data_IF_270726915025
#
_entry.id   IF_270726915025
#
_cell.length_a   1.000
_cell.length_b   1.000
_cell.length_c   1.000
_cell.angle_alpha   90.00
_cell.angle_beta   90.00
_cell.angle_gamma   90.00
#
_symmetry.space_group_name_H-M   'P 1'
#
loop_
_entity.id
_entity.type
_entity.pdbx_description
1 polymer ?
#
# COMPACT_ATOMS: atom_id res chain seq x y z
N UNK A 1 -13.89 14.26 -27.39
CA UNK A 1 -13.45 12.78 -27.67
C UNK A 1 -13.59 11.82 -25.92
N UNK A 2 -14.45 12.05 -25.78
CA UNK A 2 -14.69 11.32 -23.83
C UNK A 2 -13.88 10.14 -24.01
N UNK A 3 -12.94 10.31 -23.20
CA UNK A 3 -12.13 8.81 -22.52
C UNK A 3 -13.22 8.53 -22.17
N UNK A 4 -13.38 6.88 -21.84
CA UNK A 4 -14.22 6.04 -21.32
C UNK A 4 -13.58 5.29 -20.65
N UNK A 5 -13.03 6.44 -19.11
CA UNK A 5 -12.78 5.64 -17.80
C UNK A 5 -13.17 4.83 -17.57
N UNK A 6 -13.28 3.55 -17.66
CA UNK A 6 -14.27 2.38 -17.31
C UNK A 6 -13.10 2.04 -15.62
N UNK A 7 -13.15 3.08 -14.62
CA UNK A 7 -12.93 2.48 -12.92
C UNK A 7 -13.62 1.64 -12.74
N UNK A 8 -13.40 0.83 -11.87
CA UNK A 8 -14.38 0.70 -11.01
C UNK A 8 -14.86 -1.17 -11.68
N UNK A 9 -14.11 -2.17 -11.55
CA UNK A 9 -14.57 -3.20 -12.67
C UNK A 9 -15.59 -3.69 -12.34
N UNK A 10 -16.16 -3.68 -10.95
CA UNK A 10 -17.54 -4.17 -10.47
C UNK A 10 -18.51 -2.60 -9.93
N UNK A 11 -17.75 -1.89 -8.99
CA UNK A 11 -18.88 -0.39 -8.74
C UNK A 11 -17.21 0.73 -8.50
N UNK A 12 -17.74 1.31 -8.95
CA UNK A 12 -17.16 3.35 -8.71
C UNK A 12 -18.35 3.98 -8.93
N UNK A 13 -17.59 4.88 -7.62
CA UNK A 13 -18.34 5.70 -7.37
C UNK A 13 -17.67 7.04 -6.97
N UNK A 14 -18.39 8.64 -7.48
CA UNK A 14 -17.49 9.47 -7.32
C UNK A 14 -18.72 10.34 -7.27
N UNK A 15 -17.48 11.68 -6.22
CA UNK A 15 -18.20 12.79 -5.92
C UNK A 15 -17.69 13.59 -7.33
N UNK A 16 -18.97 14.79 -7.34
CA UNK A 16 -18.68 16.04 -8.48
C UNK A 16 -17.96 17.19 -7.56
N UNK A 17 -17.86 17.31 -6.53
CA UNK A 17 -17.14 18.49 -5.54
C UNK A 17 -16.19 17.88 -4.23
N UNK A 18 -15.16 18.17 -4.21
CA UNK A 18 -14.24 18.26 -2.95
C UNK A 18 -15.19 19.12 -1.91
N UNK A 19 -15.69 17.86 -1.38
CA UNK A 19 -16.45 18.52 0.54
C UNK A 19 -15.70 18.27 1.31
N UNK A 20 -14.79 19.18 1.58
CA UNK A 20 -14.57 18.89 3.47
C UNK A 20 -15.57 18.10 4.61
N UNK A 21 -16.80 18.78 4.23
CA UNK A 21 -17.67 18.05 4.57
C UNK A 21 -18.68 16.69 3.92
N UNK A 22 -18.65 15.53 4.24
CA UNK A 22 -19.78 14.57 4.41
C UNK A 22 -19.94 13.83 3.12
N UNK A 23 -19.12 13.70 1.82
CA UNK A 23 -19.12 12.37 0.99
C UNK A 23 -18.93 11.32 1.49
N UNK A 24 -19.35 10.67 2.17
CA UNK A 24 -18.56 9.31 2.62
C UNK A 24 -19.59 7.76 2.30
N UNK A 25 -18.76 7.13 1.20
CA UNK A 25 -19.11 6.25 1.14
C UNK A 25 -18.87 4.69 2.01
N UNK A 26 -19.14 3.81 2.34
CA UNK A 26 -19.49 2.79 3.28
C UNK A 26 -19.72 1.14 2.24
N UNK A 27 -18.56 0.44 1.84
CA UNK A 27 -19.01 -0.41 1.31
C UNK A 27 -18.67 -1.49 2.14
N UNK A 28 -19.43 -2.52 2.31
CA UNK A 28 -19.23 -4.23 3.32
C UNK A 28 -19.38 -5.23 2.41
N UNK A 29 -18.59 -5.86 2.10
CA UNK A 29 -18.79 -7.08 1.79
C UNK A 29 -18.10 -8.23 2.56
N UNK A 30 -19.30 -9.49 2.39
CA UNK A 30 -19.07 -10.58 3.58
C UNK A 30 -19.39 -11.97 2.84
N UNK A 31 -18.09 -12.69 3.40
CA UNK A 31 -18.43 -14.26 2.45
C UNK A 31 -19.03 -14.32 1.19
N UNK A 32 -17.83 -13.44 0.11
CA UNK A 32 -18.00 -13.56 -0.77
C UNK A 32 -16.74 -13.78 -2.07
N UNK A 33 -17.06 -14.64 -2.85
CA UNK A 33 -16.01 -14.82 -3.56
C UNK A 33 -16.06 -13.18 -4.54
N UNK A 34 -14.67 -12.55 -4.90
CA UNK A 34 -14.97 -11.07 -5.83
C UNK A 34 -13.55 -11.73 -6.66
N UNK A 35 -13.65 -12.28 -7.76
CA UNK A 35 -12.54 -13.28 -9.13
C UNK A 35 -12.71 -12.75 -9.77
N UNK A 36 -11.63 -12.50 -11.06
CA UNK A 36 -11.31 -11.97 -12.50
C UNK A 36 -12.35 -10.94 -12.67
N UNK A 37 -12.56 -10.05 -11.91
CA UNK A 37 -12.61 -8.45 -12.09
C UNK A 37 -11.50 -7.55 -12.69
N UNK A 38 -12.20 -6.88 -13.88
CA UNK A 38 -10.94 -6.39 -15.10
C UNK A 38 -11.77 -4.42 -14.45
N UNK A 39 -10.97 -3.24 -14.40
CA UNK A 39 -11.04 -2.38 -14.86
C UNK A 39 -9.93 -1.47 -16.11
N UNK A 40 -10.02 -1.05 -16.45
CA UNK A 40 -9.16 -0.17 -17.85
C UNK A 40 -8.58 1.00 -17.16
N UNK A 41 -9.00 1.39 -16.17
CA UNK A 41 -8.30 2.39 -15.56
C UNK A 41 -7.66 1.91 -14.09
N UNK A 42 -8.95 2.07 -12.73
CA UNK A 42 -7.64 1.91 -11.69
C UNK A 42 -9.40 1.36 -10.75
N UNK A 43 -8.74 0.37 -9.89
CA UNK A 43 -10.17 -0.23 -9.22
C UNK A 43 -10.30 -1.66 -9.89
N UNK A 44 -9.75 -2.28 -9.74
CA UNK A 44 -10.65 -3.89 -10.89
C UNK A 44 -11.74 -4.05 -10.36
N UNK A 45 -11.82 -4.22 -8.93
CA UNK A 45 -13.59 -4.02 -8.32
C UNK A 45 -14.04 -3.17 -7.98
N UNK A 46 -13.33 -1.93 -7.59
CA UNK A 46 -14.15 -0.99 -6.61
C UNK A 46 -12.97 0.21 -6.71
N UNK A 47 -13.71 1.25 -7.52
CA UNK A 47 -12.99 2.52 -7.24
C UNK A 47 -13.74 3.62 -6.84
N UNK A 48 -13.21 4.55 -5.73
CA UNK A 48 -13.65 6.02 -5.27
C UNK A 48 -13.29 7.17 -5.60
N UNK A 49 -13.62 8.11 -5.98
CA UNK A 49 -13.23 9.66 -5.78
C UNK A 49 -13.85 10.68 -5.32
N UNK A 50 -13.10 11.77 -4.39
CA UNK A 50 -13.43 12.68 -4.05
C UNK A 50 -14.58 12.61 -3.06
N UNK A 51 -14.61 11.56 -2.00
CA UNK A 51 -15.26 11.07 -1.20
C UNK A 51 -14.65 10.38 0.05
N UNK A 52 -14.77 9.99 1.49
CA UNK A 52 -14.34 9.18 2.31
C UNK A 52 -14.68 8.07 2.23
N UNK A 53 -13.54 7.03 2.20
CA UNK A 53 -14.29 5.50 2.05
C UNK A 53 -14.03 4.72 3.07
N UNK A 54 -14.88 4.01 3.67
CA UNK A 54 -14.93 3.02 4.78
C UNK A 54 -15.66 1.63 3.80
N UNK A 55 -14.17 0.67 3.81
CA UNK A 55 -14.58 -0.54 3.11
C UNK A 55 -13.71 -1.85 4.18
N UNK A 56 -15.21 -2.57 4.09
CA UNK A 56 -14.84 -3.76 5.02
C UNK A 56 -15.39 -5.38 4.10
N UNK A 57 -14.26 -5.78 3.78
CA UNK A 57 -14.18 -7.23 3.87
C UNK A 57 -14.13 -8.38 4.86
N UNK A 58 -14.72 -8.56 5.11
CA UNK A 58 -14.96 -9.97 6.26
C UNK A 58 -15.18 -11.95 5.26
N UNK A 59 -14.30 -12.43 5.30
CA UNK A 59 -14.17 -13.70 5.08
C UNK A 59 -14.40 -13.55 3.43
N UNK A 60 -14.09 -12.97 2.65
CA UNK A 60 -14.13 -12.91 1.70
C UNK A 60 -12.59 -13.56 0.52
N UNK A 61 -13.08 -14.03 -0.72
CA UNK A 61 -11.79 -14.28 -1.51
C UNK A 61 -11.42 -13.64 -2.84
N UNK A 62 -10.60 -12.95 -2.52
CA UNK A 62 -10.18 -12.11 -3.70
C UNK A 62 -8.82 -12.33 -4.46
N UNK A 63 -9.72 -12.97 -5.85
CA UNK A 63 -8.48 -13.48 -6.64
C UNK A 63 -8.59 -13.25 -8.27
N UNK A 64 -7.10 -12.90 -8.63
CA UNK A 64 -7.32 -12.30 -10.18
C UNK A 64 -7.54 -10.99 -10.78
N UNK A 65 -8.07 -10.24 -9.91
CA UNK A 65 -8.84 -8.98 -10.26
C UNK A 65 -7.57 -7.93 -10.66
N UNK A 66 -7.95 -7.40 -11.69
CA UNK A 66 -6.70 -6.33 -12.34
C UNK A 66 -7.28 -4.96 -12.74
N UNK A 67 -6.41 -4.51 -12.78
CA UNK A 67 -6.26 -3.05 -13.12
C UNK A 67 -5.34 -2.41 -14.11
N UNK A 68 -5.75 -1.53 -15.04
CA UNK A 68 -4.53 -1.24 -16.46
C UNK A 68 -3.86 0.12 -15.75
N UNK A 69 -3.77 0.60 -14.41
CA UNK A 69 -3.38 1.84 -13.70
C UNK A 69 -2.87 1.31 -11.84
N UNK A 70 -4.17 2.00 -11.37
CA UNK A 70 -3.49 1.55 -10.28
C UNK A 70 -4.60 0.79 -9.21
N UNK A 71 -4.11 -0.06 -8.30
CA UNK A 71 -5.28 -0.48 -7.49
C UNK A 71 -6.27 -1.73 -8.22
N UNK A 72 -5.21 -3.08 -8.25
CA UNK A 72 -5.76 -4.23 -8.67
C UNK A 72 -6.96 -4.68 -8.08
N UNK A 73 -7.28 -4.55 -6.94
CA UNK A 73 -8.99 -4.58 -6.51
C UNK A 73 -9.46 -3.03 -6.33
N UNK A 74 -8.66 -2.23 -5.28
CA UNK A 74 -9.44 -1.03 -4.63
C UNK A 74 -8.65 0.04 -5.04
N UNK A 75 -9.17 1.19 -5.74
CA UNK A 75 -8.52 2.66 -5.97
C UNK A 75 -9.42 3.74 -5.01
N UNK A 76 -8.71 4.06 -4.55
CA UNK A 76 -9.03 4.81 -3.34
C UNK A 76 -8.31 6.71 -3.47
N UNK A 77 -9.34 7.59 -4.13
CA UNK A 77 -8.65 9.00 -4.26
C UNK A 77 -9.21 9.61 -3.84
N UNK A 78 -8.28 10.89 -3.51
CA UNK A 78 -8.52 11.85 -2.67
C UNK A 78 -9.74 11.45 -1.28
N UNK A 79 -9.17 11.19 -0.54
CA UNK A 79 -9.95 10.06 0.47
C UNK A 79 -9.41 10.13 2.14
N UNK A 80 -10.45 10.99 2.95
CA UNK A 80 -10.03 9.84 4.25
C UNK A 80 -10.61 8.66 4.10
N UNK A 81 -9.66 7.39 4.91
CA UNK A 81 -9.85 6.09 4.34
C UNK A 81 -10.07 5.13 5.46
N UNK A 82 -10.73 3.94 5.48
CA UNK A 82 -10.61 2.81 6.64
C UNK A 82 -10.62 1.84 6.31
N UNK A 83 -9.81 1.00 5.73
CA UNK A 83 -10.03 -0.37 4.94
C UNK A 83 -9.86 -1.34 5.73
N UNK A 84 -10.61 -2.27 6.17
CA UNK A 84 -10.65 -3.43 6.98
C UNK A 84 -11.10 -4.81 6.25
N UNK A 85 -10.03 -5.34 6.28
CA UNK A 85 -9.77 -6.86 5.76
C UNK A 85 -9.63 -8.07 6.92
N UNK A 86 -11.02 -9.11 6.79
CA UNK A 86 -10.49 -9.78 8.13
C UNK A 86 -10.66 -11.03 7.34
N UNK A 87 -10.26 -12.20 7.74
CA UNK A 87 -10.64 -13.80 7.91
C UNK A 87 -9.94 -13.50 5.76
N UNK A 88 -9.53 -12.94 5.06
CA UNK A 88 -9.64 -13.25 4.12
C UNK A 88 -8.60 -13.97 3.38
N UNK A 89 -8.68 -14.23 1.88
CA UNK A 89 -7.55 -15.00 0.73
C UNK A 89 -7.36 -13.45 -0.01
N UNK A 90 -6.48 -13.66 0.03
CA UNK A 90 -6.21 -12.09 -1.37
C UNK A 90 -5.33 -12.55 -2.51
N UNK A 91 -5.36 -12.90 -3.83
CA UNK A 91 -4.04 -13.33 -4.25
C UNK A 91 -4.40 -13.13 -5.61
N UNK A 92 -2.89 -13.22 -6.35
CA UNK A 92 -3.14 -12.66 -7.74
C UNK A 92 -4.01 -11.67 -8.70
N UNK A 93 -3.83 -10.36 -7.58
CA UNK A 93 -4.73 -9.18 -8.03
C UNK A 93 -3.41 -8.84 -8.25
N UNK A 94 -3.47 -8.01 -9.63
CA UNK A 94 -2.69 -6.97 -10.32
C UNK A 94 -2.87 -5.68 -10.94
N UNK A 95 -1.85 -4.69 -10.46
CA UNK A 95 -2.26 -3.56 -11.19
C UNK A 95 -0.51 -3.42 -11.85
N UNK A 96 -1.13 -3.07 -13.19
CA UNK A 96 0.05 -2.83 -14.29
C UNK A 96 0.83 -1.10 -14.59
N UNK A 97 -0.23 -0.43 -13.97
CA UNK A 97 0.65 1.03 -13.89
C UNK A 97 1.18 1.50 -12.39
N UNK A 98 0.41 2.54 -12.17
CA UNK A 98 1.27 2.87 -10.80
C UNK A 98 0.60 2.03 -9.14
N UNK A 99 1.21 0.94 -9.03
CA UNK A 99 1.28 0.30 -7.67
C UNK A 99 -0.02 -0.13 -7.36
N UNK A 100 0.01 -0.77 -6.03
CA UNK A 100 -0.84 -1.17 -5.40
C UNK A 100 -1.73 -2.28 -5.69
N UNK A 101 -0.94 -3.56 -6.41
CA UNK A 101 -1.39 -4.65 -6.87
C UNK A 101 -2.97 -5.43 -6.44
N UNK A 102 -3.02 -5.09 -5.06
CA UNK A 102 -4.16 -4.66 -4.48
C UNK A 102 -4.97 -3.28 -4.15
N UNK A 103 -4.28 -2.66 -3.41
CA UNK A 103 -4.97 -1.63 -3.11
C UNK A 103 -3.78 -0.43 -3.21
N UNK A 104 -4.12 0.45 -3.96
CA UNK A 104 -4.18 1.96 -4.15
C UNK A 104 -4.82 3.21 -3.66
N UNK A 105 -3.73 3.81 -2.65
CA UNK A 105 -4.35 4.77 -1.83
C UNK A 105 -3.83 6.22 -1.56
N UNK A 106 -4.15 7.26 -2.22
CA UNK A 106 -4.05 8.40 -2.35
C UNK A 106 -4.63 9.37 -1.53
N UNK A 107 -3.78 9.56 -0.47
CA UNK A 107 -4.15 10.58 1.01
C UNK A 107 -4.23 11.69 1.14
N UNK A 108 -5.56 12.30 1.45
CA UNK A 108 -5.81 13.65 1.78
C UNK A 108 -5.45 13.88 3.45
N UNK A 109 -5.83 13.34 4.36
CA UNK A 109 -5.88 13.13 5.70
C UNK A 109 -4.81 12.11 6.75
N UNK A 110 -6.04 11.25 6.46
CA UNK A 110 -6.06 10.27 7.34
C UNK A 110 -6.35 8.57 6.41
N UNK A 111 -5.60 7.58 6.62
CA UNK A 111 -5.58 6.19 6.27
C UNK A 111 -5.60 5.29 7.22
N UNK A 112 -6.55 4.33 7.58
CA UNK A 112 -5.95 3.03 8.60
C UNK A 112 -6.47 2.19 7.63
N UNK A 113 -5.42 1.31 6.98
CA UNK A 113 -5.70 -0.21 6.94
C UNK A 113 -5.25 -1.21 7.76
N UNK A 114 -5.99 -2.07 7.83
CA UNK A 114 -6.49 -3.37 8.87
C UNK A 114 -6.46 -4.24 7.98
N UNK A 115 -5.96 -5.72 8.40
CA UNK A 115 -5.28 -6.82 7.73
C UNK A 115 -5.33 -7.50 8.91
N UNK A 116 -6.36 -8.69 9.12
CA UNK A 116 -6.48 -9.44 10.68
C UNK A 116 -6.72 -10.45 9.86
N UNK A 117 -6.01 -11.78 10.34
CA UNK A 117 -6.15 -13.41 10.36
C UNK A 117 -5.91 -13.66 7.97
N UNK A 118 -5.50 -12.75 7.56
CA UNK A 118 -5.61 -12.96 6.02
C UNK A 118 -4.68 -13.24 5.75
N UNK A 119 -4.79 -14.36 4.33
CA UNK A 119 -3.77 -15.20 3.81
C UNK A 119 -3.55 -14.01 2.55
N UNK A 120 -2.47 -13.51 2.43
CA UNK A 120 -2.32 -12.28 1.22
C UNK A 120 -0.69 -12.98 0.59
N UNK A 121 -1.09 -13.35 -0.73
CA UNK A 121 0.09 -14.21 -1.99
C UNK A 121 0.38 -13.26 -3.34
N UNK A 122 0.97 -13.71 -4.03
CA UNK A 122 0.97 -13.49 -5.32
C UNK A 122 0.12 -12.03 -5.81
N UNK A 123 0.49 -11.29 -5.38
CA UNK A 123 -0.28 -9.88 -5.55
C UNK A 123 1.38 -9.35 -6.28
N UNK A 124 0.68 -8.24 -7.20
CA UNK A 124 1.41 -7.86 -8.34
C UNK A 124 1.82 -6.21 -8.50
N UNK A 125 2.15 -5.15 -8.52
CA UNK A 125 2.54 -3.98 -9.15
C UNK A 125 3.35 -3.95 -10.08
N UNK A 126 2.65 -4.53 -11.17
CA UNK A 126 3.92 -4.76 -12.16
C UNK A 126 5.29 -3.43 -12.81
N UNK A 127 4.56 -2.75 -13.17
CA UNK A 127 5.60 -1.40 -12.60
C UNK A 127 5.33 -0.16 -11.64
N UNK A 128 5.01 -0.74 -10.89
CA UNK A 128 4.33 0.27 -9.37
C UNK A 128 5.19 -0.62 -8.13
N UNK A 129 4.97 0.53 -7.26
CA UNK A 129 5.12 0.37 -5.83
C UNK A 129 3.89 -0.51 -5.31
N UNK A 130 4.40 -0.82 -3.90
CA UNK A 130 2.97 -1.88 -3.47
C UNK A 130 2.53 -2.71 -3.69
N UNK A 131 3.17 -4.54 -3.92
CA UNK A 131 3.05 -5.47 -4.31
C UNK A 131 1.17 -5.75 -3.98
N UNK A 132 1.17 -5.09 -2.95
CA UNK A 132 -0.33 -5.44 -2.20
C UNK A 132 -0.74 -4.01 -1.95
N UNK A 133 -0.19 -3.33 -1.02
CA UNK A 133 -0.74 -1.74 -0.51
C UNK A 133 0.04 -0.29 -1.88
N UNK A 134 0.04 0.21 -1.92
CA UNK A 134 0.48 1.89 -2.48
C UNK A 134 -0.11 2.97 -1.21
N UNK A 135 0.72 3.72 -0.41
CA UNK A 135 -0.06 4.72 0.46
C UNK A 135 0.55 5.76 -0.10
N UNK A 136 0.07 6.65 -1.18
CA UNK A 136 0.47 8.40 -1.70
C UNK A 136 0.30 9.64 -0.65
N UNK A 137 1.15 9.76 -0.09
CA UNK A 137 0.60 11.24 0.32
C UNK A 137 1.14 12.37 -0.66
N UNK A 138 0.19 12.94 -1.49
CA UNK A 138 0.13 13.91 -2.62
C UNK A 138 0.72 14.95 -2.02
N UNK A 139 1.04 16.24 -2.90
CA UNK A 139 1.15 17.38 -2.56
C UNK A 139 -0.02 18.09 -2.44
N UNK A 140 -0.78 18.40 -1.32
CA UNK A 140 -2.08 19.22 -1.35
C UNK A 140 -1.58 19.66 0.10
N UNK A 141 -1.99 21.23 0.06
CA UNK A 141 -2.14 22.24 1.27
C UNK A 141 -0.85 21.54 2.68
N UNK A 142 -0.44 22.28 3.56
CA UNK A 142 0.39 22.02 4.71
C UNK A 142 -0.45 21.36 5.78
N UNK A 143 -1.11 20.07 5.24
CA UNK A 143 -1.53 19.27 6.29
C UNK A 143 -0.91 18.34 6.94
N UNK A 144 -0.65 17.80 8.11
CA UNK A 144 -0.47 16.95 8.65
C UNK A 144 -1.58 15.57 8.51
N UNK A 145 -0.36 14.91 6.82
CA UNK A 145 -1.25 13.34 6.40
C UNK A 145 -0.46 12.53 7.51
N UNK A 146 -2.08 11.35 7.37
CA UNK A 146 -0.93 10.04 8.49
C UNK A 146 -1.93 8.78 7.96
N UNK A 147 -0.91 7.59 7.73
CA UNK A 147 -1.14 6.75 7.14
C UNK A 147 -0.89 5.63 8.62
N UNK A 148 -1.91 4.72 8.87
CA UNK A 148 -1.38 3.83 9.94
C UNK A 148 -1.63 2.26 9.17
N UNK A 149 -0.97 1.84 8.81
CA UNK A 149 -1.69 0.56 7.81
C UNK A 149 -0.97 -0.82 9.28
N UNK A 150 -1.91 -1.31 9.34
CA UNK A 150 -1.79 -2.70 11.10
C UNK A 150 -1.91 -4.29 10.10
N UNK A 151 -1.54 -4.94 9.81
CA UNK A 151 -1.61 -6.21 9.58
C UNK A 151 -0.84 -7.22 11.02
N UNK A 152 -2.46 -8.49 11.36
CA UNK A 152 -2.22 -8.66 12.40
C UNK A 152 -2.43 -10.54 12.05
N UNK A 153 -1.23 -11.23 12.42
CA UNK A 153 -1.67 -12.85 12.31
C UNK A 153 -1.80 -12.90 10.78
N UNK A 154 -0.86 -12.67 9.54
CA UNK A 154 -0.94 -12.67 8.29
C UNK A 154 -0.38 -13.41 7.92
N UNK A 155 -0.84 -14.30 7.13
CA UNK A 155 0.46 -14.80 5.87
C UNK A 155 0.61 -13.96 4.82
N UNK A 156 1.82 -13.49 4.72
CA UNK A 156 1.93 -12.58 3.56
C UNK A 156 3.24 -13.22 2.66
N UNK A 157 2.88 -13.38 1.46
CA UNK A 157 4.14 -14.19 0.81
C UNK A 157 4.29 -13.96 -0.42
N UNK A 158 5.12 -14.05 -1.50
CA UNK A 158 5.48 -13.76 -3.00
C UNK A 158 4.88 -12.85 -3.56
N UNK A 159 4.74 -11.34 -2.79
CA UNK A 159 4.17 -10.34 -3.42
C UNK A 159 5.45 -9.59 -3.81
N UNK A 160 4.89 -9.13 -5.13
CA UNK A 160 6.13 -8.61 -5.88
C UNK A 160 5.30 -7.27 -6.11
N UNK A 161 6.74 -5.80 -6.45
CA UNK A 161 6.96 -4.49 -6.66
C UNK A 161 7.68 -3.91 -7.21
N UNK A 162 7.86 -2.87 -7.82
CA UNK A 162 8.93 -2.12 -7.99
C UNK A 162 9.88 -1.85 -6.36
N UNK A 163 8.86 -1.14 -5.75
CA UNK A 163 9.51 -0.49 -4.57
C UNK A 163 8.14 -1.22 -3.31
N UNK A 164 9.26 -1.70 -1.91
CA UNK A 164 7.76 -2.10 -0.86
C UNK A 164 6.83 -3.77 -2.21
N UNK A 165 7.89 -4.47 -1.64
CA UNK A 165 7.00 -5.87 -2.59
C UNK A 165 5.78 -6.43 -1.17
N UNK A 166 5.33 -5.56 -0.53
CA UNK A 166 4.25 -6.04 0.00
C UNK A 166 3.58 -4.48 0.06
N UNK A 167 4.34 -3.69 0.83
CA UNK A 167 3.94 -2.46 1.25
C UNK A 167 4.59 -1.25 0.20
N UNK A 168 4.32 -0.02 -0.14
CA UNK A 168 5.04 0.89 0.07
C UNK A 168 4.33 2.47 0.53
N UNK A 169 5.09 3.12 0.62
CA UNK A 169 4.47 4.43 1.39
C UNK A 169 5.26 5.49 0.78
N UNK A 170 4.89 6.25 0.27
CA UNK A 170 5.26 7.94 -0.58
C UNK A 170 5.14 8.60 0.19
N UNK A 171 6.22 9.66 0.93
CA UNK A 171 5.82 10.64 1.76
C UNK A 171 6.70 12.00 1.35
N UNK A 172 5.79 13.10 0.36
CA UNK A 172 6.23 13.72 -0.35
C UNK A 172 6.24 15.20 -0.17
N UNK A 173 6.77 16.20 -0.70
CA UNK A 173 6.32 17.99 -1.12
C UNK A 173 5.82 18.50 -0.24
N UNK A 174 6.69 18.87 0.84
CA UNK A 174 6.28 19.87 1.85
C UNK A 174 5.04 19.67 2.56
N UNK A 175 5.08 18.75 2.74
CA UNK A 175 3.98 17.61 3.79
C UNK A 175 4.21 17.66 4.94
N UNK A 176 3.63 17.56 6.22
CA UNK A 176 3.80 16.78 7.17
C UNK A 176 3.74 15.50 7.26
N UNK A 177 4.13 14.46 7.12
CA UNK A 177 3.86 13.23 6.84
C UNK A 177 4.24 12.38 8.02
N UNK A 178 2.84 11.72 8.50
CA UNK A 178 3.13 10.46 9.76
C UNK A 178 2.92 9.01 8.89
N UNK A 179 3.83 8.11 8.63
CA UNK A 179 3.54 6.60 8.86
C UNK A 179 3.71 5.99 9.78
N UNK A 180 2.67 4.89 9.89
CA UNK A 180 3.22 3.70 10.75
C UNK A 180 2.77 2.57 10.12
N UNK A 181 3.36 1.85 10.01
CA UNK A 181 3.28 0.19 9.96
C UNK A 181 3.69 -0.33 11.04
N UNK A 182 2.88 -1.32 10.87
CA UNK A 182 2.93 -2.35 12.47
C UNK A 182 2.13 -4.14 11.73
N UNK A 183 3.10 -4.46 11.85
CA UNK A 183 2.88 -5.85 11.79
C UNK A 183 2.86 -6.74 13.11
N UNK A 184 2.27 -7.25 13.37
CA UNK A 184 2.02 -8.30 14.23
C UNK A 184 1.47 -9.85 14.57
N UNK A 185 2.04 -10.73 15.18
CA UNK A 185 1.88 -12.38 14.93
C UNK A 185 1.64 -13.15 13.50
N UNK A 186 2.55 -11.97 12.61
CA UNK A 186 2.41 -12.14 11.13
C UNK A 186 3.59 -12.91 10.59
N UNK A 187 3.57 -13.74 9.66
CA UNK A 187 4.35 -14.40 8.73
C UNK A 187 4.50 -13.94 7.45
N UNK A 188 5.78 -12.92 7.14
CA UNK A 188 6.40 -11.98 5.92
C UNK A 188 7.16 -13.28 5.07
N UNK A 189 7.20 -13.07 3.96
CA UNK A 189 7.98 -14.61 2.95
C UNK A 189 8.14 -14.00 1.88
N UNK A 190 9.13 -14.85 1.28
CA UNK A 190 9.36 -14.81 -0.34
C UNK A 190 8.91 -13.14 -1.23
N UNK A 191 8.59 -12.49 -0.31
CA UNK A 191 8.07 -11.20 -0.85
C UNK A 191 9.09 -10.67 -1.37
N UNK A 192 9.29 -9.19 -2.62
CA UNK A 192 10.06 -9.00 -3.26
C UNK A 192 9.91 -7.80 -4.34
N UNK A 193 10.84 -6.74 -4.12
CA UNK A 193 10.89 -5.33 -4.57
C UNK A 193 12.54 -5.06 -4.91
N UNK A 194 12.85 -4.05 -5.68
CA UNK A 194 13.66 -3.50 -5.97
C UNK A 194 14.57 -2.99 -4.58
N UNK A 195 13.24 -2.10 -4.15
CA UNK A 195 13.81 -1.84 -2.23
C UNK A 195 12.06 -2.31 -1.44
N UNK A 196 12.61 -3.19 -0.54
CA UNK A 196 12.14 -3.50 0.74
C UNK A 196 10.91 -4.47 0.39
N UNK A 197 12.10 -6.01 0.29
CA UNK A 197 10.95 -6.88 -0.15
C UNK A 197 9.79 -7.08 0.46
N UNK A 198 9.67 -6.10 1.74
CA UNK A 198 8.19 -6.06 2.64
C UNK A 198 7.74 -4.36 2.48
N UNK A 199 8.65 -3.84 2.88
CA UNK A 199 7.59 -2.65 3.18
C UNK A 199 9.01 -1.95 2.65
N UNK A 200 8.55 -0.80 2.22
CA UNK A 200 9.16 0.83 1.10
C UNK A 200 8.61 1.96 2.24
N UNK A 201 9.70 2.66 2.35
CA UNK A 201 9.43 4.32 2.73
C UNK A 201 9.87 4.78 2.11
N UNK A 202 9.06 5.92 1.32
CA UNK A 202 10.04 6.75 0.67
C UNK A 202 9.49 8.11 1.02
N UNK A 203 10.81 8.62 1.30
CA UNK A 203 10.76 10.25 1.89
C UNK A 203 11.29 11.43 0.94
N UNK A 204 10.44 12.32 0.24
CA UNK A 204 11.46 12.90 -0.32
C UNK A 204 10.75 14.46 -0.70
N UNK A 205 11.49 15.29 -0.77
CA UNK A 205 11.09 17.27 -0.93
C UNK A 205 9.80 16.98 0.51
N UNK A 206 10.21 16.52 1.88
CA UNK A 206 9.15 16.83 3.11
C UNK A 206 9.83 18.36 3.52
N UNK A 207 8.73 18.73 4.15
CA UNK A 207 8.76 19.52 5.36
C UNK A 207 9.10 19.11 6.88
N UNK A 208 8.48 17.56 6.76
CA UNK A 208 8.92 17.42 8.15
C UNK A 208 8.23 15.24 7.59
N UNK A 209 8.18 14.58 7.89
CA UNK A 209 8.28 13.07 7.81
C UNK A 209 8.38 12.26 9.10
N UNK A 210 7.94 11.20 9.26
CA UNK A 210 7.68 10.51 10.59
C UNK A 210 7.83 9.36 10.31
N UNK A 211 8.33 8.41 10.10
CA UNK A 211 7.93 6.98 9.62
C UNK A 211 8.47 6.01 10.85
N UNK A 212 7.08 5.03 10.88
CA UNK A 212 7.95 3.95 11.86
C UNK A 212 7.12 2.37 11.20
N UNK A 213 8.36 1.83 10.96
CA UNK A 213 7.91 0.24 11.12
C UNK A 213 8.27 -0.38 12.13
N UNK A 214 6.74 -1.21 13.04
CA UNK A 214 6.74 -2.17 13.78
C UNK A 214 6.62 -3.18 13.34
N UNK A 215 7.51 -4.33 14.00
CA UNK A 215 7.19 -6.13 13.77
C UNK A 215 7.40 -6.56 14.98
N UNK A 216 6.08 -6.65 16.13
CA UNK A 216 6.27 -7.93 16.95
C UNK A 216 5.94 -9.15 16.59
N UNK A 217 6.52 -10.09 17.03
CA UNK A 217 6.44 -11.54 17.47
C UNK A 217 6.22 -12.31 15.77
N UNK A 218 6.86 -11.33 15.03
CA UNK A 218 6.59 -12.00 13.33
C UNK A 218 7.55 -12.92 13.02
N UNK A 219 7.19 -13.58 11.97
CA UNK A 219 8.56 -14.64 11.38
C UNK A 219 8.64 -13.70 10.02
N UNK A 220 10.05 -12.95 9.21
CA UNK A 220 10.17 -12.43 8.50
C UNK A 220 11.52 -13.46 7.39
N UNK A 221 10.82 -13.70 6.53
CA UNK A 221 12.33 -15.01 6.17
C UNK A 221 12.08 -14.99 4.47
N UNK A 222 13.23 -15.01 3.75
CA UNK A 222 13.42 -15.18 2.24
C UNK A 222 12.70 -14.07 1.82
N UNK A 223 12.59 -12.76 2.18
CA UNK A 223 12.43 -11.79 1.41
C UNK A 223 13.24 -10.83 0.91
N UNK A 224 13.35 -10.45 -0.32
CA UNK A 224 14.11 -9.97 -1.19
C UNK A 224 14.17 -8.80 -1.84
N UNK A 225 15.16 -7.66 -2.20
CA UNK A 225 15.43 -6.80 -2.56
C UNK A 225 16.14 -6.98 -3.89
N UNK A 226 16.02 -6.83 -5.44
CA UNK A 226 16.34 -7.59 -5.98
C UNK A 226 16.15 -6.64 -7.30
N UNK A 227 17.14 -6.45 -8.13
CA UNK A 227 17.46 -5.49 -9.15
C UNK A 227 16.76 -6.31 -10.26
N UNK A 228 15.18 -5.48 -10.33
CA UNK A 228 14.49 -5.51 -11.64
C UNK A 228 14.59 -3.97 -12.27
N UNK A 229 15.81 -3.86 -13.17
CA UNK A 229 15.73 -3.15 -14.50
C UNK A 229 16.17 -1.70 -13.78
N UNK A 230 16.07 -0.69 -12.70
CA UNK A 230 16.49 0.31 -12.17
C UNK A 230 17.53 0.43 -11.26
N UNK A 231 18.81 0.58 -11.76
CA UNK A 231 19.73 1.09 -10.97
C UNK A 231 19.64 2.42 -10.24
N UNK A 232 19.35 2.37 -8.83
CA UNK A 232 19.86 3.53 -7.80
C UNK A 232 20.84 3.47 -7.57
N UNK A 233 21.61 4.49 -7.38
CA UNK A 233 23.16 4.77 -7.35
C UNK A 233 23.32 5.05 -5.99
N UNK A 234 22.20 5.78 -5.03
CA UNK A 234 22.26 6.30 -3.94
C UNK A 234 21.71 5.46 -2.86
N UNK A 235 20.75 4.67 -2.87
CA UNK A 235 19.80 4.32 -1.67
C UNK A 235 19.80 2.51 -0.77
N UNK A 236 20.03 2.35 0.22
CA UNK A 236 20.12 1.20 0.61
C UNK A 236 18.91 0.52 0.38
N UNK A 237 19.00 -1.06 0.24
CA UNK A 237 17.87 -1.60 -0.61
C UNK A 237 17.43 -3.08 0.57
N UNK A 238 17.18 -2.62 1.78
CA UNK A 238 16.99 -3.85 2.97
C UNK A 238 16.27 -4.67 2.26
N UNK A 239 16.33 -5.61 2.62
CA UNK A 239 16.08 -6.87 2.10
C UNK A 239 14.30 -6.90 1.94
N UNK A 240 13.95 -6.83 3.38
CA UNK A 240 12.75 -6.93 3.84
C UNK A 240 12.03 -5.67 4.44
N UNK A 241 12.99 -4.59 4.72
CA UNK A 241 12.36 -2.95 5.11
C UNK A 241 13.31 -2.29 4.95
N UNK A 242 13.11 -1.16 3.50
CA UNK A 242 14.04 -0.23 3.12
C UNK A 242 13.24 1.31 3.64
N UNK A 243 14.05 1.91 4.20
CA UNK A 243 13.56 3.74 4.32
C UNK A 243 14.53 4.23 3.76
N UNK A 244 14.01 5.09 2.58
CA UNK A 244 14.59 6.08 1.63
C UNK A 244 13.95 7.58 1.69
N UNK A 245 15.50 8.99 1.84
CA UNK A 245 15.30 9.74 2.81
C UNK A 245 16.05 10.82 1.65
N UNK A 246 15.72 11.92 1.08
CA UNK A 246 16.32 12.62 -0.02
C UNK A 246 15.52 14.24 0.28
N UNK A 247 16.37 15.01 -0.94
CA UNK A 247 16.26 16.39 -1.13
C UNK A 247 15.14 17.15 0.36
N UNK A 248 15.31 16.64 1.60
CA UNK A 248 15.61 17.37 2.82
C UNK A 248 15.38 19.02 2.39
N UNK A 249 14.24 19.74 3.06
CA UNK A 249 14.49 21.61 3.40
C UNK A 249 15.14 21.79 4.39
N UNK A 250 15.49 22.94 4.75
CA UNK A 250 16.12 23.48 5.87
C UNK A 250 15.99 23.89 7.10
N UNK A 251 14.63 23.09 6.96
CA UNK A 251 14.23 22.88 8.64
C UNK A 251 13.03 21.93 8.85
N UNK A 252 14.08 20.65 8.87
CA UNK A 252 13.14 19.39 8.71
C UNK A 252 13.64 18.49 9.78
N UNK A 253 12.48 18.40 10.59
CA UNK A 253 11.73 17.26 11.52
C UNK A 253 11.65 16.16 11.42
N UNK A 254 12.92 15.28 10.84
CA UNK A 254 12.78 14.13 10.03
C UNK A 254 12.93 12.53 10.88
N UNK A 255 12.12 11.64 11.36
CA UNK A 255 12.03 10.34 12.56
C UNK A 255 11.52 9.31 11.85
N UNK A 256 12.75 8.51 11.33
CA UNK A 256 12.09 7.37 11.10
C UNK A 256 12.73 5.89 12.12
N UNK A 257 11.44 5.25 12.35
CA UNK A 257 11.87 4.19 13.22
C UNK A 257 11.81 2.86 12.89
N UNK A 258 12.30 1.51 12.73
CA UNK A 258 12.53 0.09 12.49
C UNK A 258 12.68 -0.33 13.77
N UNK A 259 11.43 -0.73 14.34
CA UNK A 259 11.55 -1.42 15.78
C UNK A 259 10.85 -3.05 15.32
N UNK A 260 11.85 -4.11 15.84
CA UNK A 260 11.54 -5.76 15.60
C UNK A 260 11.41 -6.13 17.06
N UNK A 261 10.55 -6.29 17.65
CA UNK A 261 10.36 -7.20 18.94
C UNK A 261 10.25 -8.90 18.87
N UNK A 262 11.08 -9.55 19.38
CA UNK A 262 10.53 -10.93 18.97
C UNK A 262 10.00 -11.73 18.00
N UNK A 263 11.08 -10.94 17.02
CA UNK A 263 10.78 -11.40 15.45
C UNK A 263 12.04 -12.56 15.20
N UNK A 264 11.44 -13.74 14.36
CA UNK A 264 12.53 -14.59 13.87
C UNK A 264 12.49 -14.29 12.17
N UNK A 265 14.25 -13.62 11.54
CA UNK A 265 14.41 -13.17 10.72
C UNK A 265 15.78 -13.68 10.32
N UNK A 266 15.05 -14.50 9.14
CA UNK A 266 15.75 -15.59 8.47
C UNK A 266 16.10 -15.56 7.05
N UNK A 267 17.30 -15.44 6.51
CA UNK A 267 17.66 -15.51 4.96
C UNK A 267 16.78 -14.36 4.33
N UNK A 268 17.22 -12.77 4.43
CA UNK A 268 16.06 -11.57 4.01
C UNK A 268 17.60 -10.91 2.91
N UNK A 269 17.20 -10.70 1.94
CA UNK A 269 18.44 -10.65 1.04
C UNK A 269 18.41 -9.29 0.24
N UNK A 270 19.20 -8.45 0.35
CA UNK A 270 19.86 -7.30 -0.71
C UNK A 270 20.79 -7.60 -1.60
N UNK A 271 20.54 -7.43 -2.58
CA UNK A 271 21.32 -7.42 -3.68
C UNK A 271 22.15 -6.16 -4.12
N UNK A 272 23.59 -6.15 -4.15
CA UNK A 272 24.14 -4.92 -4.24
C UNK A 272 24.39 -4.78 -5.47
#
# INVERSE_FOLDING_TARGET
>A
MSQITMRGGVVHIQADAHSEDGNEVQVVVNNSDITQNTAMASGGVFSTQNMYANVTMDRCTILHNAATKEGGVLHLDFSRLMIVMSLCVISHNKATGMGGGVVYADIMQTANFTLSLCNVSHNDAENGNGGVMNVYHPQYQQDDKRSHVTMEGCSIFQNKAAEGGVLYVWMGYRSRGQSIVSFSGSALSQNSAEAGGVVSIDAKNTASARGRVIMEHCVVSQNRAENVEYTREDGGRGGAVAVEISDLSSHDDVHFDVIMTDCNLLQNYAEV
#
